data_IF_450497671402
#
_entry.id   IF_450497671402
#
_cell.length_a   1.000
_cell.length_b   1.000
_cell.length_c   1.000
_cell.angle_alpha   90.00
_cell.angle_beta   90.00
_cell.angle_gamma   90.00
#
_symmetry.space_group_name_H-M   'P 1'
#
loop_
_entity.id
_entity.type
_entity.pdbx_description
1 polymer ?
#
# COMPACT_ATOMS: atom_id res chain seq x y z
N UNK A 1 -4.24 6.01 -16.46
CA UNK A 1 -3.20 6.13 -17.52
C UNK A 1 -1.87 5.98 -16.89
N UNK A 2 -1.11 4.69 -17.18
CA UNK A 2 -0.14 3.69 -17.00
C UNK A 2 1.41 4.69 -17.69
N UNK A 3 2.01 5.09 -16.44
CA UNK A 3 3.15 5.27 -16.65
C UNK A 3 4.06 4.22 -17.10
N UNK A 4 4.67 4.05 -18.37
CA UNK A 4 5.90 3.18 -18.58
C UNK A 4 7.03 3.49 -17.79
N UNK A 5 7.59 2.63 -17.14
CA UNK A 5 9.11 2.81 -17.13
C UNK A 5 10.03 1.88 -17.45
N UNK A 6 10.90 1.87 -18.32
CA UNK A 6 12.12 1.23 -18.49
C UNK A 6 13.48 1.08 -17.21
N UNK A 7 13.50 0.13 -17.01
CA UNK A 7 14.37 -0.03 -15.43
C UNK A 7 15.59 -0.98 -16.20
N UNK A 8 16.60 -0.02 -16.51
CA UNK A 8 17.96 -0.68 -17.15
C UNK A 8 18.68 -1.28 -15.60
N UNK A 9 18.90 -2.68 -15.71
CA UNK A 9 19.83 -3.21 -14.87
C UNK A 9 20.93 -3.97 -15.60
N UNK A 10 22.13 -3.22 -15.34
CA UNK A 10 23.15 -3.42 -15.64
C UNK A 10 24.33 -4.69 -14.65
N UNK A 11 24.22 -5.87 -15.08
CA UNK A 11 25.42 -6.55 -14.50
C UNK A 11 26.34 -6.64 -14.75
N UNK A 12 27.46 -6.05 -14.07
CA UNK A 12 28.64 -5.46 -14.25
C UNK A 12 29.78 -6.52 -14.91
N UNK A 13 29.45 -7.69 -15.54
CA UNK A 13 30.36 -8.40 -16.28
C UNK A 13 30.35 -8.18 -17.64
N UNK A 14 28.78 -7.77 -18.51
CA UNK A 14 28.88 -7.34 -19.95
C UNK A 14 28.69 -6.08 -20.19
N UNK A 15 28.89 -5.85 -21.46
CA UNK A 15 29.40 -4.25 -22.05
C UNK A 15 28.17 -3.93 -22.19
N UNK A 16 26.94 -4.60 -22.02
CA UNK A 16 25.89 -4.39 -22.46
C UNK A 16 24.69 -4.44 -21.74
N UNK A 17 23.63 -3.69 -20.91
CA UNK A 17 22.79 -3.46 -19.78
C UNK A 17 21.96 -4.35 -20.62
N UNK A 18 21.82 -5.20 -19.74
CA UNK A 18 19.78 -5.98 -19.92
C UNK A 18 18.90 -4.69 -19.06
N UNK A 19 17.77 -4.64 -19.66
CA UNK A 19 16.57 -3.76 -19.69
C UNK A 19 15.26 -4.82 -19.39
N UNK A 20 14.40 -4.20 -18.82
CA UNK A 20 13.41 -5.09 -18.45
C UNK A 20 12.45 -3.38 -18.37
N UNK A 21 11.10 -3.75 -18.57
CA UNK A 21 10.31 -2.61 -18.60
C UNK A 21 9.19 -3.06 -18.05
N UNK A 22 9.00 -2.51 -16.99
CA UNK A 22 7.61 -2.79 -15.79
C UNK A 22 6.87 -1.44 -15.78
N UNK A 23 5.56 -1.93 -16.20
CA UNK A 23 4.11 -1.08 -16.18
C UNK A 23 3.52 -1.40 -14.26
N UNK A 24 3.50 0.26 -14.20
CA UNK A 24 3.46 0.86 -13.13
C UNK A 24 2.39 1.61 -12.90
N UNK A 25 1.54 1.45 -11.77
CA UNK A 25 -0.30 2.47 -11.75
C UNK A 25 0.65 3.83 -11.00
N UNK A 26 1.81 4.22 -11.41
CA UNK A 26 2.33 5.60 -11.11
C UNK A 26 2.75 6.00 -9.16
N UNK A 27 3.22 6.82 -9.16
CA UNK A 27 4.09 7.02 -8.08
C UNK A 27 2.31 7.28 -6.58
N UNK A 28 2.77 6.60 -5.47
CA UNK A 28 2.08 6.81 -4.34
C UNK A 28 2.39 7.90 -3.63
N UNK A 29 0.78 8.22 -3.48
CA UNK A 29 1.25 9.69 -2.35
C UNK A 29 2.35 10.10 -1.24
N UNK A 30 2.53 8.80 -0.40
CA UNK A 30 3.68 8.33 0.34
C UNK A 30 4.74 8.49 -0.16
N UNK A 31 5.00 8.78 -1.42
CA UNK A 31 6.13 8.22 -2.12
C UNK A 31 6.70 9.86 -2.96
N UNK A 32 5.84 11.06 -1.95
CA UNK A 32 5.94 12.42 -1.65
C UNK A 32 6.90 12.56 -0.60
N UNK A 33 7.61 14.11 -0.40
CA UNK A 33 8.32 14.53 0.35
C UNK A 33 7.35 16.02 0.80
N UNK A 34 7.10 16.47 2.05
CA UNK A 34 7.11 17.54 3.10
C UNK A 34 6.37 18.38 1.53
N UNK A 35 6.54 18.85 0.64
CA UNK A 35 6.81 20.02 -0.77
C UNK A 35 5.97 19.09 -1.93
N UNK A 36 4.93 17.33 -1.54
CA UNK A 36 5.04 17.21 -2.73
C UNK A 36 5.56 16.53 -3.99
N UNK A 37 6.66 16.84 -4.04
CA UNK A 37 7.80 16.21 -4.99
C UNK A 37 7.97 14.66 -4.57
N UNK A 38 8.47 13.87 -5.54
CA UNK A 38 8.81 12.50 -4.72
C UNK A 38 9.80 12.41 -4.42
N UNK A 39 9.82 11.88 -2.86
CA UNK A 39 10.92 11.94 -2.29
C UNK A 39 11.93 10.48 -2.48
N UNK A 40 12.86 10.82 -2.35
CA UNK A 40 14.23 9.76 -2.87
C UNK A 40 14.09 8.69 -2.82
N UNK A 41 13.06 8.24 -1.29
CA UNK A 41 12.85 6.95 -0.48
C UNK A 41 11.96 6.63 -1.25
N UNK A 42 11.03 7.13 -1.86
CA UNK A 42 9.57 7.01 -2.70
C UNK A 42 10.22 6.06 -3.98
N UNK A 43 11.00 6.95 -4.80
CA UNK A 43 11.87 6.89 -6.05
C UNK A 43 12.50 5.70 -6.10
N UNK A 44 13.41 5.69 -4.82
CA UNK A 44 14.58 4.34 -4.56
C UNK A 44 13.46 2.76 -4.65
N UNK A 45 12.28 3.05 -3.71
CA UNK A 45 11.64 1.46 -3.09
C UNK A 45 11.00 1.75 -4.24
N UNK A 46 10.32 2.54 -5.54
CA UNK A 46 9.46 2.41 -6.72
C UNK A 46 10.53 1.42 -7.91
N UNK A 47 11.62 1.88 -7.85
CA UNK A 47 12.80 1.38 -8.29
C UNK A 47 13.09 0.11 -8.01
N UNK A 48 13.17 -0.26 -6.68
CA UNK A 48 13.63 -1.64 -6.27
C UNK A 48 12.17 -2.56 -5.99
N UNK A 49 10.93 -2.29 -5.85
CA UNK A 49 9.79 -3.13 -6.52
C UNK A 49 9.69 -3.22 -7.79
N UNK A 50 9.99 -2.85 -8.67
CA UNK A 50 9.70 -2.72 -9.96
C UNK A 50 10.91 -4.04 -10.77
N UNK A 51 12.05 -3.36 -9.77
CA UNK A 51 13.25 -4.41 -10.19
C UNK A 51 12.76 -5.55 -9.32
N UNK A 52 12.29 -6.13 -8.50
CA UNK A 52 12.16 -7.44 -7.74
C UNK A 52 10.49 -7.61 -8.33
N UNK A 53 9.82 -7.07 -8.76
CA UNK A 53 9.03 -7.43 -9.76
C UNK A 53 9.26 -8.25 -11.63
N UNK A 54 10.25 -7.75 -11.91
CA UNK A 54 10.87 -8.36 -13.39
C UNK A 54 11.73 -9.29 -13.08
N UNK A 55 12.55 -9.61 -11.94
CA UNK A 55 13.17 -10.84 -11.16
C UNK A 55 12.40 -12.08 -10.84
N UNK A 56 11.20 -11.58 -10.52
CA UNK A 56 10.84 -12.54 -9.57
C UNK A 56 9.24 -13.29 -10.90
N UNK A 57 8.61 -12.26 -11.63
CA UNK A 57 7.36 -12.85 -11.73
C UNK A 57 7.67 -12.80 -13.65
N UNK A 58 7.12 -14.27 -13.80
CA UNK A 58 7.57 -14.89 -15.27
C UNK A 58 6.72 -13.88 -16.31
N UNK A 59 7.92 -13.85 -17.12
CA UNK A 59 7.91 -13.03 -18.64
C UNK A 59 6.59 -13.10 -18.96
N UNK A 60 6.98 -15.06 -19.32
CA UNK A 60 5.55 -15.23 -20.18
C UNK A 60 5.01 -17.20 -19.69
N UNK A 61 4.12 -17.99 -20.44
CA UNK A 61 3.82 -19.28 -20.01
C UNK A 61 5.29 -20.12 -19.74
N UNK A 62 6.31 -19.91 -19.93
CA UNK A 62 7.02 -20.88 -19.75
C UNK A 62 7.88 -21.07 -18.35
N UNK A 63 7.36 -19.50 -17.86
CA UNK A 63 7.54 -19.74 -15.86
C UNK A 63 9.01 -19.06 -15.94
N UNK A 64 9.40 -17.92 -17.33
CA UNK A 64 10.84 -17.81 -16.86
C UNK A 64 10.53 -16.09 -16.53
N UNK A 65 11.44 -16.00 -15.20
CA UNK A 65 11.95 -14.93 -14.88
C UNK A 65 12.81 -13.81 -15.70
N UNK A 66 12.96 -12.41 -15.71
CA UNK A 66 13.94 -11.82 -16.30
C UNK A 66 15.03 -12.08 -15.74
N UNK A 67 16.02 -12.92 -16.80
CA UNK A 67 17.52 -12.95 -16.56
C UNK A 67 17.54 -14.16 -15.66
N UNK A 68 16.39 -14.75 -15.83
CA UNK A 68 16.26 -16.11 -14.59
C UNK A 68 16.53 -15.98 -13.35
N UNK A 69 16.30 -14.79 -12.92
CA UNK A 69 17.17 -14.32 -11.55
C UNK A 69 17.08 -15.22 -10.61
N UNK A 70 16.32 -15.95 -10.50
CA UNK A 70 16.27 -16.85 -9.01
C UNK A 70 17.29 -18.29 -9.32
N UNK A 71 17.89 -18.69 -10.90
CA UNK A 71 18.33 -19.47 -11.06
C UNK A 71 20.29 -18.84 -10.52
N UNK A 72 19.84 -17.42 -11.04
CA UNK A 72 21.64 -16.83 -10.84
C UNK A 72 21.67 -16.61 -9.23
N UNK A 73 20.66 -16.68 -8.25
CA UNK A 73 21.14 -16.30 -6.96
C UNK A 73 20.50 -17.65 -6.53
N UNK A 74 20.52 -18.85 -6.91
CA UNK A 74 20.10 -20.32 -6.15
C UNK A 74 21.28 -20.87 -5.09
N UNK A 75 22.55 -20.57 -5.80
CA UNK A 75 23.47 -20.59 -4.85
C UNK A 75 24.93 -19.67 -4.52
N UNK A 76 24.24 -18.04 -5.21
CA UNK A 76 24.70 -17.03 -4.75
C UNK A 76 23.90 -15.73 -4.51
N UNK A 77 24.34 -14.76 -3.53
CA UNK A 77 24.21 -13.70 -2.87
C UNK A 77 24.31 -12.39 -3.64
N UNK A 78 23.64 -11.89 -4.07
CA UNK A 78 23.67 -10.42 -4.95
C UNK A 78 23.82 -9.08 -4.04
N UNK A 79 24.54 -7.92 -4.37
CA UNK A 79 24.65 -7.06 -3.28
C UNK A 79 24.71 -5.68 -4.64
N UNK A 80 24.22 -4.71 -4.54
CA UNK A 80 24.39 -3.66 -4.58
C UNK A 80 25.91 -3.11 -4.68
N UNK A 81 26.26 -3.05 -5.88
CA UNK A 81 27.36 -1.97 -6.43
C UNK A 81 28.07 -0.74 -5.96
N UNK A 82 26.97 -0.02 -6.89
CA UNK A 82 26.96 1.15 -7.13
C UNK A 82 25.44 1.68 -7.71
N UNK A 83 24.67 3.01 -7.26
CA UNK A 83 23.20 2.93 -8.24
C UNK A 83 23.91 4.38 -8.54
N UNK A 84 23.12 4.86 -9.51
CA UNK A 84 23.21 6.06 -10.04
C UNK A 84 21.86 6.37 -10.94
N UNK A 85 21.19 7.18 -10.50
CA UNK A 85 19.63 8.01 -10.98
C UNK A 85 19.70 9.39 -11.41
N UNK A 86 19.38 9.28 -12.78
CA UNK A 86 18.73 10.51 -13.36
C UNK A 86 17.13 10.67 -13.15
N UNK A 87 16.55 11.66 -12.53
CA UNK A 87 15.22 12.32 -12.28
C UNK A 87 14.78 13.16 -13.14
N UNK A 88 14.17 13.03 -14.40
CA UNK A 88 13.33 13.52 -15.27
C UNK A 88 12.76 14.61 -14.73
N UNK A 89 12.45 15.61 -15.42
CA UNK A 89 11.52 17.30 -14.26
C UNK A 89 10.12 16.94 -14.40
N UNK A 90 9.39 15.89 -15.48
CA UNK A 90 8.03 16.13 -15.50
C UNK A 90 7.66 14.92 -14.27
N UNK A 91 8.50 14.37 -13.78
CA UNK A 91 8.25 13.65 -12.39
C UNK A 91 7.89 14.98 -11.36
N UNK A 92 8.03 16.06 -10.82
CA UNK A 92 7.54 16.73 -10.49
C UNK A 92 6.25 17.81 -11.08
N UNK A 93 5.97 17.51 -11.92
CA UNK A 93 4.83 17.96 -12.97
C UNK A 93 3.66 17.59 -12.17
N UNK A 94 2.51 18.63 -11.59
CA UNK A 94 1.49 18.21 -11.33
C UNK A 94 0.63 17.58 -11.83
N UNK A 95 0.60 17.22 -13.18
CA UNK A 95 0.17 16.71 -14.29
C UNK A 95 0.48 15.13 -14.61
N UNK A 96 1.44 14.68 -13.79
CA UNK A 96 1.96 13.49 -14.11
C UNK A 96 1.00 12.32 -13.05
N UNK A 97 0.71 11.41 -14.26
CA UNK A 97 -0.43 10.21 -13.33
C UNK A 97 -0.21 9.50 -12.43
N UNK A 98 -1.04 9.85 -11.16
CA UNK A 98 -1.47 9.15 -9.70
C UNK A 98 -2.19 8.56 -9.82
N UNK A 99 -2.02 7.23 -8.74
CA UNK A 99 -3.31 6.21 -7.96
C UNK A 99 -4.28 7.33 -7.76
N UNK A 100 -5.76 6.86 -8.45
CA UNK A 100 -7.03 7.20 -7.96
C UNK A 100 -6.88 7.27 -6.29
N UNK A 101 -7.07 8.31 -5.92
CA UNK A 101 -7.25 8.39 -4.49
C UNK A 101 -8.30 9.75 -4.45
N UNK A 102 -9.31 9.24 -3.33
CA UNK A 102 -10.44 9.82 -2.68
C UNK A 102 -10.48 10.89 -1.72
N UNK A 103 -10.08 12.15 -1.55
CA UNK A 103 -9.76 13.63 -0.64
C UNK A 103 -11.24 13.98 -0.10
N UNK A 104 -11.08 13.49 0.67
CA UNK A 104 -12.46 14.71 1.48
C UNK A 104 -11.88 15.83 2.57
N UNK A 105 -12.43 17.09 1.74
CA UNK A 105 -11.71 18.12 3.01
C UNK A 105 -12.19 18.35 3.87
N UNK A 106 -11.55 18.67 4.67
CA UNK A 106 -11.38 18.70 6.17
C UNK A 106 -11.20 20.55 6.51
N UNK A 107 -12.17 20.88 7.91
CA UNK A 107 -12.18 22.43 8.31
C UNK A 107 -10.88 22.30 9.22
N UNK A 108 -9.67 22.99 9.24
CA UNK A 108 -8.65 22.73 10.28
C UNK A 108 -9.10 23.09 11.52
N UNK A 109 -10.25 23.89 11.71
CA UNK A 109 -10.51 24.38 12.98
C UNK A 109 -11.76 23.37 13.86
N UNK A 110 -12.61 23.19 12.89
CA UNK A 110 -13.41 22.30 13.62
C UNK A 110 -12.79 20.79 13.41
N UNK A 111 -12.21 20.33 12.50
CA UNK A 111 -11.82 19.04 11.85
C UNK A 111 -13.02 18.21 11.47
N UNK A 112 -14.04 18.81 10.77
CA UNK A 112 -14.66 17.93 10.12
C UNK A 112 -15.19 17.81 8.88
N UNK A 113 -15.39 17.23 7.63
CA UNK A 113 -15.73 17.47 6.47
C UNK A 113 -16.34 18.62 6.25
N UNK A 114 -16.07 19.10 5.00
CA UNK A 114 -16.89 20.24 4.86
C UNK A 114 -17.05 20.27 3.02
N UNK A 115 -18.42 20.57 2.49
CA UNK A 115 -18.54 20.11 0.86
C UNK A 115 -17.44 21.30 0.34
N UNK A 116 -17.04 20.64 -0.83
CA UNK A 116 -16.15 21.79 -1.97
C UNK A 116 -16.89 23.18 -1.87
N UNK A 117 -16.54 24.53 -1.94
CA UNK A 117 -17.44 25.74 -2.25
C UNK A 117 -17.53 25.51 -3.91
N UNK A 118 -18.97 26.68 -3.81
CA UNK A 118 -19.98 26.59 -5.44
C UNK A 118 -18.76 26.84 -6.48
N UNK A 119 -17.54 27.92 -6.12
CA UNK A 119 -16.70 28.68 -6.79
C UNK A 119 -15.97 27.14 -7.58
N UNK A 120 -15.44 26.53 -7.03
CA UNK A 120 -14.35 25.40 -6.92
C UNK A 120 -15.22 24.73 -7.95
N UNK A 121 -16.40 24.67 -7.98
CA UNK A 121 -17.63 23.13 -8.09
C UNK A 121 -17.27 23.95 -9.92
N UNK A 122 -18.07 25.53 -10.01
CA UNK A 122 -18.11 25.73 -10.86
C UNK A 122 -16.63 25.66 -11.99
N UNK A 123 -15.20 26.27 -11.10
CA UNK A 123 -14.49 26.69 -12.33
C UNK A 123 -13.71 25.58 -12.40
N UNK A 124 -13.75 24.13 -12.09
CA UNK A 124 -12.78 23.13 -12.02
C UNK A 124 -13.57 21.69 -12.19
N UNK A 125 -14.94 22.01 -11.92
CA UNK A 125 -16.25 20.93 -11.85
C UNK A 125 -16.06 20.22 -13.16
N UNK A 126 -16.43 21.25 -14.32
CA UNK A 126 -15.66 21.16 -15.53
C UNK A 126 -14.84 19.65 -16.25
N UNK A 127 -13.62 19.74 -15.64
CA UNK A 127 -12.33 19.36 -15.95
C UNK A 127 -12.46 18.06 -14.79
N UNK A 128 -12.95 17.92 -13.85
CA UNK A 128 -13.27 16.33 -13.36
C UNK A 128 -14.32 15.12 -14.07
N UNK A 129 -13.37 14.08 -13.90
CA UNK A 129 -14.51 12.96 -14.54
C UNK A 129 -15.29 12.43 -12.99
N UNK A 130 -16.56 12.87 -13.22
CA UNK A 130 -17.12 12.25 -12.55
C UNK A 130 -17.57 10.55 -12.68
N UNK A 131 -17.72 10.17 -11.51
CA UNK A 131 -17.05 8.85 -11.06
C UNK A 131 -18.57 8.37 -10.08
N UNK A 132 -18.64 7.22 -9.55
CA UNK A 132 -19.39 6.86 -8.65
C UNK A 132 -18.27 6.71 -6.75
N UNK A 133 -19.04 7.38 -6.22
CA UNK A 133 -18.19 7.81 -4.90
C UNK A 133 -18.20 6.44 -4.76
N UNK A 134 -16.83 6.27 -4.13
CA UNK A 134 -16.09 4.85 -3.62
C UNK A 134 -16.51 4.71 -1.73
N UNK A 135 -17.94 3.95 -1.97
CA UNK A 135 -18.62 4.02 -0.37
C UNK A 135 -17.48 2.71 -0.05
N UNK A 136 -16.78 2.36 0.83
CA UNK A 136 -16.34 1.29 1.60
C UNK A 136 -17.14 1.38 3.04
N UNK A 137 -18.47 0.08 3.10
CA UNK A 137 -18.99 0.41 4.10
C UNK A 137 -17.90 -0.49 5.33
N UNK A 138 -18.07 0.21 6.99
CA UNK A 138 -17.96 -0.53 8.03
C UNK A 138 -18.37 -1.80 8.35
N UNK A 139 -17.71 -2.91 8.60
CA UNK A 139 -18.07 -3.93 9.25
C UNK A 139 -18.23 -4.11 10.38
N UNK A 140 -19.20 -4.66 11.51
CA UNK A 140 -19.25 -5.02 12.71
C UNK A 140 -18.40 -6.23 12.69
N UNK A 141 -17.50 -6.58 13.99
CA UNK A 141 -17.31 -7.78 14.20
C UNK A 141 -18.44 -9.05 14.54
N UNK A 142 -18.07 -10.22 14.01
CA UNK A 142 -19.70 -11.31 13.97
C UNK A 142 -19.83 -11.62 15.60
N UNK A 143 -20.99 -12.56 15.22
CA UNK A 143 -21.46 -13.19 16.53
C UNK A 143 -20.25 -14.41 17.15
N UNK A 144 -19.83 -14.18 17.73
CA UNK A 144 -18.46 -14.74 17.96
C UNK A 144 -17.00 -13.95 18.56
N UNK A 145 -17.00 -12.62 18.08
CA UNK A 145 -16.30 -11.62 18.37
C UNK A 145 -15.02 -11.57 17.81
N UNK A 146 -14.21 -10.75 18.24
CA UNK A 146 -12.82 -10.87 17.66
C UNK A 146 -11.90 -12.12 17.84
N UNK A 147 -11.32 -12.18 16.86
CA UNK A 147 -10.28 -13.36 17.07
C UNK A 147 -8.81 -12.96 17.66
N UNK A 148 -8.29 -11.88 17.08
CA UNK A 148 -7.32 -11.40 17.78
C UNK A 148 -7.25 -9.75 18.14
N UNK A 149 -6.32 -9.45 19.02
CA UNK A 149 -6.14 -7.82 19.39
C UNK A 149 -4.74 -7.88 19.46
N UNK A 150 -4.18 -7.13 18.32
CA UNK A 150 -2.43 -6.56 18.43
C UNK A 150 -2.69 -4.86 18.91
N UNK A 151 -1.17 -4.29 19.44
CA UNK A 151 -0.91 -3.40 20.15
C UNK A 151 0.18 -2.49 19.28
N UNK A 152 -0.20 -0.92 18.44
CA UNK A 152 0.95 -0.53 18.02
C UNK A 152 0.74 0.88 18.73
N UNK A 153 2.02 1.10 18.93
CA UNK A 153 2.61 2.10 19.35
C UNK A 153 2.85 3.38 17.86
N UNK A 154 2.39 4.11 17.44
CA UNK A 154 2.16 5.24 16.30
C UNK A 154 3.81 6.03 16.88
N UNK A 155 4.85 5.84 16.02
CA UNK A 155 5.95 6.08 15.67
C UNK A 155 6.56 7.54 14.90
N UNK A 156 7.22 8.50 15.19
CA UNK A 156 7.74 9.59 14.26
C UNK A 156 7.58 9.19 12.75
N UNK A 157 8.09 8.43 12.14
CA UNK A 157 8.27 8.12 10.96
C UNK A 157 7.23 7.45 10.58
N UNK A 158 5.69 7.00 11.30
CA UNK A 158 4.32 6.98 10.31
C UNK A 158 3.48 7.95 10.67
N UNK A 159 3.95 9.70 10.88
CA UNK A 159 3.16 10.83 10.60
C UNK A 159 3.68 11.06 8.96
N UNK A 160 2.96 11.85 8.62
CA UNK A 160 2.70 12.48 7.77
C UNK A 160 3.33 14.73 8.25
N UNK A 161 3.31 15.04 7.21
CA UNK A 161 3.69 16.25 7.20
C UNK A 161 2.66 17.60 7.98
N UNK A 162 1.37 16.73 7.84
CA UNK A 162 0.05 17.42 9.02
C UNK A 162 0.37 16.87 10.21
N UNK A 163 1.18 16.27 10.59
CA UNK A 163 1.79 15.55 11.92
C UNK A 163 0.39 14.39 12.44
N UNK A 164 -0.06 14.32 11.24
CA UNK A 164 -1.31 12.58 11.66
C UNK A 164 -0.21 11.61 10.97
N UNK A 165 -1.04 10.08 11.58
CA UNK A 165 -0.45 9.30 11.12
C UNK A 165 -1.06 8.73 9.49
N UNK A 166 -0.22 8.97 8.72
CA UNK A 166 -0.08 8.22 7.20
C UNK A 166 -0.48 7.55 6.68
N UNK A 167 -1.97 7.94 5.68
CA UNK A 167 -2.64 6.58 5.91
C UNK A 167 -2.44 5.21 5.40
N UNK A 168 -1.30 5.17 4.97
CA UNK A 168 -0.75 3.75 4.56
C UNK A 168 -0.15 3.26 5.74
N UNK A 169 0.25 3.71 6.95
CA UNK A 169 0.90 3.12 7.79
C UNK A 169 -0.35 2.29 8.37
N UNK A 170 -1.59 2.50 8.68
CA UNK A 170 -2.70 1.87 8.96
C UNK A 170 -2.68 0.86 8.46
N UNK A 171 -2.17 0.19 7.02
CA UNK A 171 -2.18 -1.00 6.01
C UNK A 171 -1.35 -1.68 6.57
N UNK A 172 -0.09 -0.35 7.44
CA UNK A 172 1.61 -1.92 7.53
C UNK A 172 0.60 -2.48 9.06
N UNK A 173 0.24 -1.76 9.44
CA UNK A 173 -0.28 -1.51 10.94
C UNK A 173 -1.71 -2.99 11.03
N UNK A 174 -2.46 -2.81 9.72
CA UNK A 174 -2.94 -4.07 9.64
C UNK A 174 -2.57 -5.36 9.03
N UNK A 175 -1.53 -5.45 8.37
CA UNK A 175 -0.92 -6.35 7.38
C UNK A 175 0.42 -7.00 9.14
N UNK A 176 0.91 -6.34 9.97
CA UNK A 176 1.98 -6.75 11.06
C UNK A 176 0.85 -7.20 12.20
N UNK A 177 -0.03 -6.61 12.04
CA UNK A 177 -1.10 -7.62 12.98
C UNK A 177 -1.72 -8.76 11.96
N UNK A 178 -2.04 -8.87 11.26
CA UNK A 178 -2.69 -10.27 10.77
C UNK A 178 -1.53 -11.19 10.96
N UNK A 179 -0.27 -10.78 10.60
CA UNK A 179 0.70 -12.03 10.66
C UNK A 179 0.76 -12.55 12.49
N UNK A 180 0.73 -11.50 13.39
CA UNK A 180 0.85 -12.14 14.83
C UNK A 180 -0.17 -12.54 15.23
N UNK A 181 -1.29 -12.04 14.36
CA UNK A 181 -2.71 -13.37 14.76
C UNK A 181 -2.78 -14.79 13.81
N UNK A 182 -1.85 -14.85 13.04
CA UNK A 182 -1.62 -16.14 12.63
C UNK A 182 -0.48 -16.97 13.46
N UNK A 183 0.52 -16.24 13.16
CA UNK A 183 1.37 -16.75 14.66
C UNK A 183 0.43 -17.18 16.40
N UNK A 184 -0.01 -16.43 16.40
CA UNK A 184 -1.14 -17.06 17.68
C UNK A 184 -2.07 -18.47 16.84
N UNK A 185 -2.54 -19.10 16.01
CA UNK A 185 -3.25 -19.45 15.20
C UNK A 185 -4.83 -18.44 15.80
N UNK A 186 -5.10 -17.60 15.37
CA UNK A 186 -5.93 -16.91 15.62
C UNK A 186 -7.51 -17.00 14.72
N UNK A 187 -7.25 -17.36 13.60
CA UNK A 187 -7.73 -17.20 12.50
C UNK A 187 -8.64 -18.75 12.38
N UNK A 188 -7.88 -19.66 13.16
CA UNK A 188 -8.74 -20.94 13.43
C UNK A 188 -8.77 -21.59 11.65
N UNK A 189 -7.92 -21.54 10.78
CA UNK A 189 -7.96 -22.28 9.49
C UNK A 189 -8.51 -21.21 8.52
N UNK A 190 -9.06 -20.19 8.60
CA UNK A 190 -10.30 -19.17 7.46
C UNK A 190 -8.56 -18.64 7.28
N UNK A 191 -7.98 -18.38 7.79
CA UNK A 191 -6.50 -17.70 7.10
C UNK A 191 -5.31 -18.77 7.72
N UNK A 192 -4.33 -19.29 6.26
CA UNK A 192 -3.43 -19.85 6.71
C UNK A 192 -1.53 -19.00 6.17
N UNK A 193 -0.75 -19.45 6.86
CA UNK A 193 0.57 -18.36 6.42
C UNK A 193 0.75 -18.79 4.73
N UNK A 194 0.10 -19.78 4.04
CA UNK A 194 0.28 -20.19 2.57
C UNK A 194 -0.63 -19.18 2.17
N UNK A 195 -2.00 -18.98 1.88
CA UNK A 195 -2.74 -17.70 1.62
C UNK A 195 -1.86 -16.47 1.63
N UNK A 196 -1.31 -16.01 2.79
CA UNK A 196 -0.39 -14.90 2.92
C UNK A 196 0.76 -14.70 1.94
N UNK A 197 1.34 -15.52 1.99
CA UNK A 197 2.71 -15.76 0.48
C UNK A 197 2.04 -16.23 -0.54
N UNK A 198 0.47 -16.31 -1.02
CA UNK A 198 -0.03 -16.63 -2.25
C UNK A 198 -0.28 -15.16 -2.74
N UNK A 199 0.14 -13.93 -1.42
CA UNK A 199 -0.57 -12.40 -1.64
C UNK A 199 -1.82 -11.86 -1.33
N UNK A 200 -1.59 -10.79 -1.27
CA UNK A 200 -3.28 -10.10 -1.31
C UNK A 200 -3.69 -9.82 -2.27
N UNK A 201 -5.05 -10.50 -2.19
CA UNK A 201 -5.92 -10.46 -3.52
C UNK A 201 -6.49 -8.70 -3.76
N UNK A 202 -7.39 -8.26 -2.49
CA UNK A 202 -7.74 -7.14 -2.68
C UNK A 202 -7.21 -6.25 -1.09
N UNK A 203 -7.14 -5.03 -1.02
CA UNK A 203 -7.70 -4.19 0.00
C UNK A 203 -8.17 -3.11 -0.06
N UNK A 204 -9.13 -3.10 0.64
CA UNK A 204 -10.22 -2.00 1.30
C UNK A 204 -9.92 -1.02 2.35
N UNK A 205 -9.93 0.13 2.82
CA UNK A 205 -9.33 0.95 3.62
C UNK A 205 -10.61 1.88 3.65
N UNK A 206 -11.63 2.18 5.26
CA UNK A 206 -12.22 3.39 5.73
C UNK A 206 -11.19 3.86 6.56
N UNK A 207 -11.26 5.84 6.48
CA UNK A 207 -10.99 6.52 6.99
C UNK A 207 -11.83 7.19 7.58
N UNK A 208 -11.68 7.32 9.17
CA UNK A 208 -12.77 7.44 9.68
C UNK A 208 -12.57 8.61 11.06
N UNK A 209 -11.34 8.86 11.51
CA UNK A 209 -10.74 9.13 12.78
C UNK A 209 -8.96 9.43 12.46
N UNK A 210 -8.67 10.21 13.16
CA UNK A 210 -7.04 10.11 12.70
C UNK A 210 -6.33 10.11 14.22
N UNK A 211 -4.64 9.40 14.00
CA UNK A 211 -3.79 9.30 15.18
C UNK A 211 -2.77 10.21 14.43
N UNK A 212 -2.13 10.35 16.09
CA UNK A 212 -0.87 11.28 15.88
C UNK A 212 0.26 10.10 16.50
N UNK A 213 1.59 10.80 16.86
CA UNK A 213 2.52 10.39 17.51
C UNK A 213 2.45 10.02 18.97
N UNK A 214 2.63 9.22 19.11
CA UNK A 214 2.49 8.41 20.52
C UNK A 214 1.62 7.73 21.03
N UNK A 215 -0.04 8.13 19.90
CA UNK A 215 -1.12 7.24 20.11
C UNK A 215 -0.67 5.57 20.24
N UNK A 216 -1.30 4.80 21.26
CA UNK A 216 -1.53 3.87 20.99
C UNK A 216 -3.04 2.95 20.80
N UNK A 217 -2.46 2.15 19.24
CA UNK A 217 -3.70 2.04 18.79
C UNK A 217 -4.13 0.54 19.46
N UNK A 218 -5.24 0.04 19.32
CA UNK A 218 -5.80 -1.36 19.53
C UNK A 218 -6.53 -1.59 17.80
N UNK A 219 -5.69 -3.19 17.37
CA UNK A 219 -6.09 -3.33 16.36
C UNK A 219 -6.51 -4.66 16.65
N UNK A 220 -8.24 -5.01 16.00
CA UNK A 220 -9.08 -5.74 16.54
C UNK A 220 -9.11 -6.82 15.08
N UNK A 221 -9.17 -7.77 15.10
CA UNK A 221 -8.65 -9.02 14.17
C UNK A 221 -9.93 -9.91 13.83
N UNK A 222 -10.80 -9.75 12.85
CA UNK A 222 -11.68 -11.02 12.63
C UNK A 222 -12.04 -11.39 11.25
N UNK A 223 -12.32 -12.89 10.76
CA UNK A 223 -12.23 -13.48 9.59
C UNK A 223 -14.49 -13.31 9.84
N UNK A 224 -14.80 -12.31 8.29
CA UNK A 224 -16.08 -12.20 8.52
C UNK A 224 -16.83 -13.43 7.82
N UNK A 225 -17.92 -14.00 8.65
CA UNK A 225 -18.79 -15.01 8.62
C UNK A 225 -18.81 -15.29 6.94
N UNK A 226 -19.03 -16.73 6.83
CA UNK A 226 -18.62 -17.35 5.00
C UNK A 226 -17.64 -17.01 4.11
N UNK A 227 -16.51 -16.21 4.85
CA UNK A 227 -15.70 -15.92 4.21
C UNK A 227 -14.48 -16.31 4.45
N UNK A 228 -13.19 -17.06 3.76
CA UNK A 228 -12.24 -17.60 3.64
C UNK A 228 -11.21 -16.63 3.02
N UNK A 229 -9.94 -16.64 3.87
CA UNK A 229 -8.80 -15.37 3.14
C UNK A 229 -9.16 -14.20 3.31
N UNK A 230 -10.26 -13.39 3.96
CA UNK A 230 -10.37 -12.30 4.29
C UNK A 230 -10.55 -12.43 6.32
N UNK A 231 -9.58 -10.72 6.02
CA UNK A 231 -9.72 -10.01 7.38
C UNK A 231 -9.63 -8.95 7.35
N UNK A 232 -10.73 -8.24 8.49
CA UNK A 232 -10.81 -7.05 8.69
C UNK A 232 -10.03 -7.21 9.70
N UNK A 233 -9.26 -5.79 10.14
CA UNK A 233 -8.58 -4.96 11.22
C UNK A 233 -9.35 -3.85 11.71
N UNK A 234 -9.67 -3.45 12.66
CA UNK A 234 -10.11 -2.25 13.03
C UNK A 234 -9.57 -1.71 13.83
N UNK A 235 -9.16 -0.72 13.68
CA UNK A 235 -8.49 -0.04 14.67
C UNK A 235 -8.79 1.48 15.75
N UNK A 236 -8.81 0.66 16.55
CA UNK A 236 -9.45 1.80 17.69
C UNK A 236 -8.00 2.54 18.46
N UNK A 237 -8.40 3.66 19.13
CA UNK A 237 -7.81 4.81 19.54
C UNK A 237 -8.51 5.17 20.49
N UNK A 238 -8.80 5.08 21.61
CA UNK A 238 -9.07 5.13 23.03
C UNK A 238 -10.74 4.77 23.27
N UNK A 239 -11.00 3.82 22.64
CA UNK A 239 -12.28 2.95 22.41
C UNK A 239 -13.12 3.29 21.05
N UNK A 240 -12.48 4.65 20.61
CA UNK A 240 -13.52 4.92 19.25
C UNK A 240 -12.47 4.24 17.68
N UNK A 241 -13.20 3.22 17.04
CA UNK A 241 -12.89 3.21 15.91
C UNK A 241 -12.35 4.21 14.54
N UNK A 242 -11.35 4.55 14.88
CA UNK A 242 -10.06 5.75 13.63
C UNK A 242 -10.09 5.30 11.99
N UNK A 243 -10.01 3.57 12.29
CA UNK A 243 -9.45 3.43 10.75
C UNK A 243 -10.30 1.52 10.48
N UNK A 244 -10.79 1.18 9.43
CA UNK A 244 -11.14 -0.16 9.00
C UNK A 244 -9.95 -0.65 8.09
N UNK A 245 -9.42 -1.68 7.89
CA UNK A 245 -8.81 -2.48 6.70
C UNK A 245 -9.48 -3.78 6.42
N UNK A 246 -9.93 -4.22 5.71
CA UNK A 246 -10.23 -5.85 4.99
C UNK A 246 -9.15 -5.71 4.07
N UNK A 247 -8.45 -7.26 4.48
CA UNK A 247 -7.67 -7.82 3.66
C UNK A 247 -8.45 -8.92 3.01
N UNK A 248 -8.53 -8.97 1.59
CA UNK A 248 -8.66 -10.92 1.06
C UNK A 248 -7.20 -11.01 0.18
N UNK A 249 -6.76 -12.48 0.60
CA UNK A 249 -5.97 -13.18 0.11
C UNK A 249 -5.92 -13.94 -0.94
N UNK A 250 -5.13 -14.31 -1.95
CA UNK A 250 -5.08 -14.83 -2.88
C UNK A 250 -5.40 -16.47 -2.76
N UNK A 251 -5.97 -17.29 -3.50
CA UNK A 251 -5.96 -19.05 -2.81
C UNK A 251 -4.44 -19.54 -2.74
N UNK A 252 -3.85 -20.46 -1.73
CA UNK A 252 -2.75 -20.98 -2.85
C UNK A 252 -2.60 -21.67 -3.59
N UNK A 253 -1.53 -22.39 -4.38
CA UNK A 253 -1.80 -22.95 -5.72
C UNK A 253 -1.14 -24.09 -4.94
N UNK A 254 -2.34 -24.99 -5.60
CA UNK A 254 -1.87 -26.22 -4.72
C UNK A 254 -0.98 -27.38 -5.63
#
# INVERSE_FOLDING_TARGET
>A
MLGQHDINLCIKEDSTPYAATVVHPGLQPEFRDSYGNPSLWGLFRLASTCRMYAMHTPVDSSGRCFLEYDKLTDEHFTFFASSQASIARCLYEPDFPNHPLEVVLIDKASRRPVAVSEYWREHYGPHCIRGVPLIIQQKEPPVGGVSAVYQVKVAWSDTDLYQHTNFASYIRFAVDAVQEGLRQGAFGGHLTQEDVRAGTAEVSVSYIGESVQGDVLHVHMWCPPGTSRTVVCSMEKEGQVINQVTLTYHAAAV
#
